data_IF_712137486157
#
_entry.id   IF_712137486157
#
_cell.length_a   1.000
_cell.length_b   1.000
_cell.length_c   1.000
_cell.angle_alpha   90.00
_cell.angle_beta   90.00
_cell.angle_gamma   90.00
#
_symmetry.space_group_name_H-M   'P 1'
#
loop_
_entity.id
_entity.type
_entity.pdbx_description
1 polymer ?
#
# COMPACT_ATOMS: atom_id res chain seq x y z
N UNK A 1 -4.41 -19.10 10.15
CA UNK A 1 -3.97 -18.48 9.00
C UNK A 1 -3.96 -18.79 8.28
N UNK A 2 -4.36 -18.34 6.69
CA UNK A 2 -4.48 -18.90 5.35
C UNK A 2 -2.77 -18.80 5.27
N UNK A 3 -2.94 -20.14 4.37
CA UNK A 3 -1.34 -20.43 3.69
C UNK A 3 -1.06 -19.66 2.72
N UNK A 4 -2.34 -18.85 2.19
CA UNK A 4 -1.94 -17.95 1.29
C UNK A 4 -0.89 -16.62 1.25
N UNK A 5 -0.92 -16.52 2.87
CA UNK A 5 -0.30 -15.21 3.42
C UNK A 5 1.22 -15.48 3.43
N UNK A 6 1.39 -16.41 3.65
CA UNK A 6 3.16 -17.41 3.77
C UNK A 6 3.73 -17.87 2.29
N UNK A 7 2.74 -17.59 1.23
CA UNK A 7 3.14 -18.04 -0.15
C UNK A 7 4.68 -17.49 -0.57
N UNK A 8 4.65 -16.11 -0.47
CA UNK A 8 5.41 -15.49 -0.63
C UNK A 8 6.46 -15.27 0.20
N UNK A 9 6.31 -15.25 1.45
CA UNK A 9 7.46 -15.40 2.15
C UNK A 9 8.23 -16.59 2.21
N UNK A 10 7.50 -17.94 1.86
CA UNK A 10 7.80 -18.84 2.13
C UNK A 10 9.05 -18.98 0.43
N UNK A 11 9.13 -18.72 -0.60
CA UNK A 11 9.70 -18.13 -1.61
C UNK A 11 10.98 -17.16 -1.58
N UNK A 12 10.53 -16.50 -0.81
CA UNK A 12 11.70 -15.35 -0.49
C UNK A 12 12.82 -16.28 0.49
N UNK A 13 12.01 -17.04 1.20
CA UNK A 13 13.33 -17.39 1.88
C UNK A 13 14.18 -18.46 1.84
N UNK A 14 13.83 -19.28 1.17
CA UNK A 14 14.32 -20.14 -0.02
C UNK A 14 15.57 -19.37 -0.92
N UNK A 15 14.97 -18.33 -1.72
CA UNK A 15 16.44 -17.78 -2.58
C UNK A 15 16.92 -16.87 -2.03
N UNK A 16 17.68 -17.10 -0.63
CA UNK A 16 18.41 -16.35 0.57
C UNK A 16 17.50 -15.16 1.30
N UNK A 17 16.74 -15.02 1.60
CA UNK A 17 15.81 -14.20 2.71
C UNK A 17 16.07 -15.00 3.89
N UNK A 18 15.93 -14.54 5.38
CA UNK A 18 15.37 -15.47 6.39
C UNK A 18 13.79 -15.84 6.29
N UNK A 19 13.78 -17.09 6.79
CA UNK A 19 12.59 -17.17 7.27
C UNK A 19 11.91 -16.61 8.76
N UNK A 20 10.39 -16.49 8.52
CA UNK A 20 10.22 -15.57 10.00
C UNK A 20 10.13 -16.75 10.80
N UNK A 21 9.66 -16.58 12.13
CA UNK A 21 9.55 -17.43 13.38
C UNK A 21 7.84 -17.92 13.27
N UNK A 22 7.29 -17.22 12.66
CA UNK A 22 5.85 -17.58 12.40
C UNK A 22 5.02 -18.12 10.98
N UNK A 23 5.96 -18.17 10.10
CA UNK A 23 5.87 -19.37 8.96
C UNK A 23 6.59 -20.32 9.22
N UNK A 24 7.91 -20.33 9.99
CA UNK A 24 8.31 -21.69 10.32
C UNK A 24 7.60 -22.34 11.69
N UNK A 25 6.67 -21.91 11.91
CA UNK A 25 5.39 -22.09 13.01
C UNK A 25 4.54 -22.55 12.28
N UNK A 26 4.27 -22.08 11.13
CA UNK A 26 2.73 -22.78 10.52
C UNK A 26 3.31 -23.70 9.62
N UNK A 27 4.77 -24.23 9.22
CA UNK A 27 5.12 -25.09 8.17
C UNK A 27 4.95 -26.54 9.34
N UNK A 28 5.39 -26.15 10.34
CA UNK A 28 5.35 -27.45 11.48
C UNK A 28 4.11 -27.67 12.15
N UNK A 29 2.65 -27.20 11.94
CA UNK A 29 1.61 -27.24 11.72
C UNK A 29 0.51 -27.13 10.98
N UNK A 30 0.91 -26.82 9.66
CA UNK A 30 0.36 -27.55 8.08
C UNK A 30 0.78 -28.52 7.39
N UNK A 31 0.29 -29.65 7.13
CA UNK A 31 0.98 -30.83 6.13
C UNK A 31 1.25 -30.44 4.70
N UNK A 32 0.58 -29.55 4.30
CA UNK A 32 -0.08 -29.22 3.13
C UNK A 32 1.74 -28.39 2.97
N UNK A 33 2.01 -27.14 3.84
CA UNK A 33 2.53 -26.13 3.67
C UNK A 33 4.23 -27.03 3.80
N UNK A 34 3.86 -27.83 4.50
CA UNK A 34 5.65 -28.78 4.76
C UNK A 34 5.67 -29.61 3.45
N UNK A 35 4.64 -29.81 2.91
CA UNK A 35 4.82 -30.91 1.96
C UNK A 35 5.31 -29.88 0.35
N UNK A 36 5.41 -28.90 0.47
CA UNK A 36 5.44 -28.04 -0.64
C UNK A 36 6.60 -27.32 -0.06
N UNK A 37 6.88 -27.08 1.05
CA UNK A 37 7.82 -26.52 1.62
C UNK A 37 9.29 -27.29 1.20
N UNK A 38 9.48 -28.40 1.71
CA UNK A 38 9.87 -29.84 1.03
C UNK A 38 10.26 -30.32 -0.11
N UNK A 39 9.50 -29.78 -1.08
CA UNK A 39 9.08 -30.15 -2.61
C UNK A 39 10.15 -28.90 -3.14
N UNK A 40 10.08 -27.84 -2.93
CA UNK A 40 10.87 -26.80 -3.05
C UNK A 40 12.43 -26.98 -2.87
N UNK A 41 12.64 -27.24 -1.94
CA UNK A 41 13.92 -27.21 -1.00
C UNK A 41 14.64 -28.62 -1.76
N UNK A 42 14.24 -29.79 -1.99
CA UNK A 42 14.45 -30.69 -2.99
C UNK A 42 14.72 -30.08 -4.15
N UNK A 43 14.10 -29.07 -5.15
CA UNK A 43 14.00 -28.79 -6.19
C UNK A 43 16.09 -27.79 -6.16
N UNK A 44 15.71 -26.36 -4.95
CA UNK A 44 16.95 -26.42 -4.93
C UNK A 44 18.35 -26.71 -4.55
N UNK A 45 17.99 -27.87 -3.97
CA UNK A 45 19.40 -28.59 -3.57
C UNK A 45 19.45 -29.78 -4.84
N UNK A 46 18.54 -29.89 -6.08
CA UNK A 46 19.01 -30.13 -7.42
C UNK A 46 19.57 -29.33 -8.45
N UNK A 47 19.02 -27.70 -8.13
CA UNK A 47 19.94 -27.16 -8.87
C UNK A 47 21.67 -27.08 -8.51
N UNK A 48 21.22 -26.99 -6.72
CA UNK A 48 22.75 -26.74 -6.60
C UNK A 48 23.83 -28.14 -6.64
N UNK A 49 23.40 -28.72 -7.43
CA UNK A 49 23.81 -30.12 -8.22
C UNK A 49 24.25 -29.95 -9.01
N UNK A 50 24.09 -29.07 -9.86
CA UNK A 50 24.07 -28.59 -11.73
C UNK A 50 25.49 -27.52 -11.47
N UNK A 51 25.96 -28.72 -12.14
CA UNK A 51 28.17 -28.16 -12.58
C UNK A 51 27.38 -27.17 -13.50
N UNK A 52 27.68 -25.78 -13.56
CA UNK A 52 27.99 -24.84 -14.94
C UNK A 52 28.88 -25.31 -15.50
N UNK A 53 28.53 -25.43 -17.36
CA UNK A 53 29.77 -25.45 -18.24
C UNK A 53 30.74 -24.41 -18.11
N UNK A 54 31.91 -25.06 -18.13
CA UNK A 54 33.29 -24.26 -18.30
C UNK A 54 32.68 -23.01 -19.33
N UNK A 55 32.61 -21.63 -19.29
CA UNK A 55 32.61 -20.78 -20.19
C UNK A 55 33.51 -20.69 -21.65
N UNK A 56 33.21 -20.32 -22.78
CA UNK A 56 33.76 -20.68 -24.24
C UNK A 56 35.43 -20.01 -23.97
N UNK A 57 36.14 -20.58 -24.30
CA UNK A 57 37.97 -20.17 -24.26
C UNK A 57 37.83 -18.48 -24.74
N UNK A 58 36.65 -17.82 -25.52
CA UNK A 58 36.25 -16.33 -26.30
C UNK A 58 35.68 -15.70 -25.25
N UNK A 59 34.79 -16.22 -24.33
CA UNK A 59 34.35 -15.58 -23.39
C UNK A 59 34.42 -14.15 -22.57
N UNK A 60 35.92 -14.29 -22.05
CA UNK A 60 36.11 -13.00 -21.51
C UNK A 60 36.94 -12.25 -22.18
N UNK A 61 37.51 -12.74 -23.89
CA UNK A 61 37.73 -11.82 -25.00
C UNK A 61 36.65 -10.82 -25.04
N UNK A 62 35.49 -11.48 -25.33
CA UNK A 62 34.45 -11.08 -25.79
C UNK A 62 33.76 -10.08 -24.69
N UNK A 63 33.95 -10.57 -23.62
CA UNK A 63 33.21 -9.33 -22.52
C UNK A 63 34.07 -8.20 -22.52
N UNK A 64 35.46 -8.32 -22.55
CA UNK A 64 36.09 -7.63 -22.60
C UNK A 64 35.68 -6.39 -23.31
N UNK A 65 35.68 -6.65 -24.93
CA UNK A 65 35.39 -5.65 -25.75
C UNK A 65 34.41 -5.42 -25.71
N UNK A 66 33.39 -6.28 -25.49
CA UNK A 66 31.82 -5.33 -25.07
C UNK A 66 31.71 -4.36 -24.15
N UNK A 67 32.69 -4.77 -23.09
CA UNK A 67 32.84 -3.84 -21.92
C UNK A 67 33.57 -2.62 -22.23
N UNK A 68 34.59 -2.65 -23.50
CA UNK A 68 35.87 -1.15 -23.92
C UNK A 68 34.80 -0.42 -24.54
N UNK A 69 33.86 -1.59 -25.71
CA UNK A 69 32.51 -0.82 -26.51
C UNK A 69 31.31 0.15 -25.76
N UNK A 70 30.83 -0.59 -24.74
CA UNK A 70 29.91 0.00 -24.01
C UNK A 70 30.70 1.33 -23.48
N UNK A 71 31.84 1.40 -22.68
CA UNK A 71 32.80 2.17 -22.47
C UNK A 71 32.88 3.53 -23.32
N UNK A 72 33.11 3.14 -24.24
CA UNK A 72 33.37 3.90 -25.46
C UNK A 72 32.42 4.75 -26.03
N UNK A 73 30.96 4.24 -25.65
CA UNK A 73 29.56 4.67 -26.09
C UNK A 73 29.82 6.41 -25.42
N UNK A 74 29.32 7.37 -25.90
CA UNK A 74 29.12 8.35 -25.15
C UNK A 74 28.09 8.51 -23.87
N UNK A 75 28.69 9.08 -22.85
CA UNK A 75 28.41 9.04 -21.36
C UNK A 75 27.15 9.49 -21.46
N UNK A 76 26.34 8.76 -20.84
CA UNK A 76 24.82 8.73 -20.51
C UNK A 76 24.05 10.42 -20.36
N UNK A 77 23.46 10.55 -21.30
CA UNK A 77 23.51 12.21 -20.95
C UNK A 77 22.62 12.52 -19.15
N UNK A 78 22.47 13.48 -19.35
CA UNK A 78 22.16 14.24 -17.04
C UNK A 78 20.63 13.41 -17.01
N UNK A 79 20.06 13.44 -17.67
CA UNK A 79 18.51 13.19 -17.73
C UNK A 79 18.15 11.04 -18.01
N UNK A 80 19.22 11.20 -18.66
CA UNK A 80 19.29 9.40 -18.43
C UNK A 80 19.43 9.16 -17.33
N UNK A 81 20.86 9.91 -17.13
CA UNK A 81 21.49 9.12 -14.91
C UNK A 81 20.55 9.79 -13.97
N UNK A 82 19.63 10.45 -14.33
CA UNK A 82 18.94 10.56 -13.12
C UNK A 82 17.76 9.73 -13.37
N UNK A 83 17.09 9.75 -14.69
CA UNK A 83 16.05 8.34 -14.56
C UNK A 83 16.50 7.21 -14.42
N UNK A 84 17.73 6.25 -14.83
CA UNK A 84 18.77 5.14 -14.48
C UNK A 84 18.60 5.41 -12.78
N UNK A 85 19.14 6.36 -12.31
CA UNK A 85 19.15 6.30 -10.67
C UNK A 85 17.90 6.20 -10.07
N UNK A 86 17.20 6.87 -10.84
CA UNK A 86 15.75 6.46 -10.16
C UNK A 86 14.84 5.33 -9.94
N UNK A 87 15.23 4.60 -11.65
CA UNK A 87 14.80 2.91 -11.98
C UNK A 87 15.21 2.13 -11.31
N UNK A 88 16.91 1.89 -11.31
CA UNK A 88 17.43 1.02 -10.83
C UNK A 88 17.77 1.55 -8.73
N UNK A 89 17.63 2.24 -8.45
CA UNK A 89 17.53 2.77 -7.04
C UNK A 89 16.06 1.82 -6.82
N UNK A 90 16.25 0.62 -5.86
CA UNK A 90 15.90 -0.04 -5.08
C UNK A 90 15.44 1.40 -3.61
N UNK A 91 13.62 1.11 -3.79
CA UNK A 91 13.30 2.41 -3.31
C UNK A 91 13.69 2.77 -1.83
N UNK A 92 14.79 1.57 -1.17
CA UNK A 92 14.88 1.75 -0.03
C UNK A 92 16.28 2.85 0.37
N UNK A 93 16.86 3.15 -0.23
CA UNK A 93 17.82 4.01 -0.62
C UNK A 93 17.63 5.98 -0.36
N UNK A 94 15.97 6.17 -1.25
CA UNK A 94 15.59 7.06 -1.06
C UNK A 94 14.90 7.48 0.30
N UNK A 95 14.65 6.58 1.09
CA UNK A 95 13.69 6.55 2.63
C UNK A 95 14.36 7.83 3.43
N UNK A 96 15.98 7.76 4.13
CA UNK A 96 16.55 8.74 4.74
C UNK A 96 16.29 10.13 3.98
N UNK A 97 16.59 10.13 2.79
CA UNK A 97 16.17 11.57 2.03
C UNK A 97 14.90 11.90 2.13
N UNK A 98 13.63 10.90 1.93
CA UNK A 98 12.38 11.47 1.77
C UNK A 98 11.67 11.63 3.35
N UNK A 99 12.25 10.74 4.45
CA UNK A 99 12.22 11.30 6.04
C UNK A 99 12.96 12.69 5.87
N UNK A 100 13.86 13.16 5.51
CA UNK A 100 14.83 13.99 5.99
C UNK A 100 13.56 15.45 5.25
N UNK A 101 13.57 15.22 4.18
CA UNK A 101 13.11 16.54 2.88
C UNK A 101 11.48 16.53 3.51
N UNK A 102 10.47 15.68 4.06
CA UNK A 102 9.26 15.38 4.64
C UNK A 102 9.42 16.03 6.40
N UNK A 103 10.21 15.72 6.92
CA UNK A 103 10.89 16.74 8.43
C UNK A 103 11.52 18.28 8.06
N UNK A 104 11.40 18.39 7.15
CA UNK A 104 12.26 19.73 6.51
C UNK A 104 11.11 20.45 6.17
N UNK A 105 10.31 19.80 5.42
CA UNK A 105 8.99 20.55 4.82
C UNK A 105 7.73 20.71 6.28
N UNK A 106 7.54 19.87 6.89
CA UNK A 106 7.04 19.88 8.18
C UNK A 106 7.29 21.70 9.03
N UNK A 107 8.78 21.42 9.20
CA UNK A 107 9.57 22.27 10.12
C UNK A 107 9.17 23.72 9.12
N UNK A 108 9.15 23.82 7.98
CA UNK A 108 9.08 25.22 7.14
C UNK A 108 7.63 25.67 6.74
N UNK A 109 6.72 24.38 6.61
CA UNK A 109 5.37 24.37 6.47
C UNK A 109 4.37 24.62 7.76
N UNK A 110 4.83 23.77 9.03
CA UNK A 110 4.25 24.07 10.06
C UNK A 110 4.61 25.05 11.19
N UNK A 111 5.75 25.58 10.81
CA UNK A 111 6.30 26.72 11.41
C UNK A 111 5.49 28.20 11.09
N UNK A 112 5.48 27.82 9.35
CA UNK A 112 4.99 28.88 8.85
C UNK A 112 3.63 29.05 9.26
N UNK A 113 2.57 27.69 9.24
CA UNK A 113 1.44 27.65 9.63
C UNK A 113 1.12 28.20 10.97
N UNK A 114 1.76 27.64 11.98
CA UNK A 114 1.60 27.69 13.50
C UNK A 114 1.83 29.03 13.76
N UNK A 115 2.34 30.47 12.92
CA UNK A 115 2.84 31.47 13.01
C UNK A 115 1.95 32.57 12.40
N UNK A 116 1.21 31.86 11.37
CA UNK A 116 -0.40 32.02 10.86
C UNK A 116 -1.09 32.27 11.60
N UNK A 117 -1.42 30.65 12.00
CA UNK A 117 -1.97 30.64 12.68
C UNK A 117 -2.42 31.06 14.05
N UNK A 118 -1.63 31.73 14.72
CA UNK A 118 -1.41 31.99 16.31
C UNK A 118 -2.11 33.35 15.63
N UNK A 119 -1.58 34.20 15.08
CA UNK A 119 -1.64 35.63 14.69
C UNK A 119 -3.69 35.39 13.79
N UNK A 120 -4.27 34.28 13.41
CA UNK A 120 -5.19 34.40 13.16
C UNK A 120 -6.42 33.67 13.74
N UNK A 121 -6.17 33.20 14.93
CA UNK A 121 -7.13 32.32 15.95
C UNK A 121 -7.45 33.48 17.25
N UNK A 122 -7.01 34.49 17.17
CA UNK A 122 -8.18 35.24 17.87
C UNK A 122 -9.55 35.86 16.88
N UNK A 123 -9.58 35.28 15.39
CA UNK A 123 -11.14 35.67 14.91
C UNK A 123 -12.38 34.64 14.39
N UNK A 124 -11.33 33.19 14.21
CA UNK A 124 -12.24 32.45 13.45
C UNK A 124 -12.64 30.84 14.17
N UNK A 125 -13.84 30.47 14.73
CA UNK A 125 -14.31 29.51 15.05
C UNK A 125 -13.85 28.43 13.93
N UNK A 126 -13.76 27.21 15.18
CA UNK A 126 -13.87 25.68 14.96
C UNK A 126 -14.36 25.65 13.58
N UNK A 127 -13.37 25.39 12.55
CA UNK A 127 -14.13 24.95 11.06
C UNK A 127 -13.99 23.16 11.18
N UNK A 128 -15.04 22.40 11.64
CA UNK A 128 -15.12 20.81 11.27
C UNK A 128 -14.29 20.29 10.25
N UNK A 129 -13.86 19.35 10.62
CA UNK A 129 -13.13 18.44 9.11
C UNK A 129 -14.09 18.14 8.55
N UNK A 130 -13.00 18.06 7.32
CA UNK A 130 -14.27 17.49 5.84
C UNK A 130 -15.07 16.05 6.59
N UNK A 131 -14.45 14.89 7.14
CA UNK A 131 -15.13 14.27 7.69
C UNK A 131 -16.25 14.19 8.67
N UNK A 132 -16.21 15.30 9.45
CA UNK A 132 -17.24 15.77 10.58
C UNK A 132 -18.33 15.99 9.57
N UNK A 133 -17.95 17.56 8.69
CA UNK A 133 -18.84 17.59 7.87
C UNK A 133 -19.67 16.70 7.13
N UNK A 134 -18.89 15.56 6.58
CA UNK A 134 -19.91 14.34 6.17
C UNK A 134 -21.01 14.11 7.00
N UNK A 135 -20.68 13.86 8.43
CA UNK A 135 -21.19 13.01 9.40
C UNK A 135 -22.58 14.11 9.91
N UNK A 136 -22.03 14.95 9.59
CA UNK A 136 -23.03 16.35 9.92
C UNK A 136 -24.31 16.22 8.45
N UNK A 137 -23.89 16.20 7.21
CA UNK A 137 -24.60 16.02 5.93
C UNK A 137 -25.79 14.95 6.04
N UNK A 138 -24.86 13.57 6.94
CA UNK A 138 -25.84 12.43 6.84
C UNK A 138 -26.76 12.44 7.83
N UNK A 139 -26.65 13.22 8.94
CA UNK A 139 -27.26 13.20 10.01
C UNK A 139 -28.35 13.90 9.90
N UNK A 140 -28.22 15.49 9.02
CA UNK A 140 -29.10 16.08 8.67
C UNK A 140 -30.23 15.47 7.53
N UNK A 141 -29.58 14.93 6.66
CA UNK A 141 -30.77 13.99 5.56
C UNK A 141 -31.49 12.95 6.53
N UNK A 142 -31.08 11.86 7.40
CA UNK A 142 -31.49 11.23 8.40
C UNK A 142 -33.11 11.83 9.55
N UNK A 143 -32.86 13.03 9.56
CA UNK A 143 -33.39 14.09 10.50
C UNK A 143 -34.92 14.21 9.35
N UNK A 144 -34.44 14.56 8.12
CA UNK A 144 -35.21 15.21 6.92
C UNK A 144 -36.18 13.94 6.49
N UNK A 145 -35.59 12.87 6.39
CA UNK A 145 -36.34 11.30 6.19
C UNK A 145 -37.05 11.44 7.56
N UNK A 146 -37.62 11.62 8.57
CA UNK A 146 -38.02 10.96 9.47
C UNK A 146 -38.71 11.84 9.59
N UNK A 147 -39.03 13.14 9.03
CA UNK A 147 -39.50 14.56 9.37
C UNK A 147 -40.72 14.33 8.06
N UNK A 148 -40.53 13.86 6.80
CA UNK A 148 -40.92 13.57 5.92
C UNK A 148 -42.05 12.03 6.40
N UNK A 149 -41.27 11.26 6.88
CA UNK A 149 -42.34 9.94 7.56
C UNK A 149 -43.29 10.49 8.52
N UNK A 150 -42.84 11.16 9.22
CA UNK A 150 -44.10 12.05 10.20
C UNK A 150 -45.10 12.21 9.77
N UNK A 151 -44.70 13.43 8.31
CA UNK A 151 -46.26 14.07 8.00
C UNK A 151 -46.80 13.19 6.64
N UNK A 152 -45.72 12.36 6.35
CA UNK A 152 -46.94 11.09 5.34
C UNK A 152 -47.82 10.07 6.60
N UNK A 153 -47.02 10.02 7.49
CA UNK A 153 -48.18 9.05 8.57
C UNK A 153 -49.40 10.10 9.19
N UNK A 154 -49.07 11.39 9.43
CA UNK A 154 -50.56 12.33 9.61
C UNK A 154 -51.61 12.54 8.26
N UNK A 155 -51.34 12.01 7.05
CA UNK A 155 -51.51 12.12 6.00
C UNK A 155 -52.97 10.64 5.92
N UNK A 156 -52.29 10.29 6.71
CA UNK A 156 -53.12 8.83 7.22
C UNK A 156 -54.59 8.87 7.28
N UNK A 157 -55.65 7.71 6.56
CA UNK A 157 -57.00 8.49 6.60
C UNK A 157 -57.84 8.71 7.40
N UNK A 158 -58.09 9.96 7.70
CA UNK A 158 -59.61 10.18 8.55
C UNK A 158 -60.72 9.25 8.64
N UNK A 159 -61.46 9.02 9.79
CA UNK A 159 -62.30 7.55 9.27
C UNK A 159 -63.42 8.11 8.86
N UNK A 160 -63.69 7.04 7.75
CA UNK A 160 -65.31 7.21 7.32
C UNK A 160 -65.72 6.88 8.15
N UNK A 161 -67.51 7.31 9.22
CA UNK A 161 -67.61 6.27 10.25
C UNK A 161 -68.83 6.25 9.25
N UNK A 162 -69.37 4.84 8.65
CA UNK A 162 -70.57 4.36 8.52
C UNK A 162 -71.55 4.12 8.76
N UNK A 163 -73.08 4.96 8.92
CA UNK A 163 -74.13 4.21 9.21
C UNK A 163 -75.09 4.96 10.52
N UNK A 164 -76.25 5.57 9.77
CA UNK A 164 -77.50 5.73 10.94
C UNK A 164 -78.40 4.39 11.50
N UNK A 165 -78.36 4.05 12.73
CA UNK A 165 -79.57 2.78 12.51
C UNK A 165 -80.86 2.92 12.79
N UNK A 166 -81.29 2.09 12.53
CA UNK A 166 -82.93 2.01 11.94
C UNK A 166 -83.79 1.87 13.43
N UNK A 167 -85.33 2.43 13.25
CA UNK A 167 -86.07 2.05 14.35
C UNK A 167 -87.10 3.40 13.74
#
# INVERSE_FOLDING_TARGET
>A
MSCKNYQDELAESLFGGTASAELTKHIAECAECAKEAKGLRATMDLLDTWKAPEPSPYFDQKMTVLMREEQAKAPAGFFERMREYLLLSTGRQFRPALAGGLALALLLGGGGYAGVTVLTQQHQQVQASAAVDDLQILDRNEQAIQQMDQLLDDDGPGPDGSDQPAS
#
